data_IF_049743438684
#
_entry.id   IF_049743438684
#
_cell.length_a   1.000
_cell.length_b   1.000
_cell.length_c   1.000
_cell.angle_alpha   90.00
_cell.angle_beta   90.00
_cell.angle_gamma   90.00
#
_symmetry.space_group_name_H-M   'P 1'
#
loop_
_entity.id
_entity.type
_entity.pdbx_description
1 polymer ?
#
# COMPACT_ATOMS: atom_id res chain seq x y z
N UNK A 1 8.88 17.75 12.26
CA UNK A 1 9.54 16.88 11.49
C UNK A 1 8.30 15.83 10.15
N UNK A 2 7.24 15.72 10.92
CA UNK A 2 5.98 14.99 9.98
C UNK A 2 5.82 15.60 8.72
N UNK A 3 5.41 16.99 9.41
CA UNK A 3 4.99 18.25 8.00
C UNK A 3 5.85 18.32 6.60
N UNK A 4 7.30 18.29 7.23
CA UNK A 4 8.12 18.48 6.24
C UNK A 4 8.36 16.98 5.19
N UNK A 5 8.32 15.64 5.82
CA UNK A 5 8.59 14.62 5.12
C UNK A 5 7.29 14.46 4.59
N UNK A 6 5.76 14.67 5.27
CA UNK A 6 4.58 14.71 4.10
C UNK A 6 4.55 15.34 2.96
N UNK A 7 5.29 16.43 3.16
CA UNK A 7 5.16 17.61 2.11
C UNK A 7 6.00 17.59 0.79
N UNK A 8 7.16 16.45 1.31
CA UNK A 8 8.09 15.87 0.30
C UNK A 8 7.92 14.56 -0.36
N UNK A 9 6.93 14.05 0.52
CA UNK A 9 6.33 12.60 -0.19
C UNK A 9 5.00 13.13 -0.96
N UNK A 10 3.95 14.00 -1.02
CA UNK A 10 2.68 14.74 -1.94
C UNK A 10 3.47 15.02 -3.05
N UNK A 11 5.01 16.20 -2.68
CA UNK A 11 5.68 16.54 -4.32
C UNK A 11 6.13 15.51 -5.02
N UNK A 12 6.93 14.62 -4.65
CA UNK A 12 7.47 13.27 -5.01
C UNK A 12 5.98 12.51 -5.66
N UNK A 13 4.79 12.56 -5.27
CA UNK A 13 4.23 11.97 -5.72
C UNK A 13 3.56 12.68 -6.87
N UNK A 14 3.20 13.72 -6.54
CA UNK A 14 2.78 14.49 -8.05
C UNK A 14 3.77 14.62 -8.53
N UNK A 15 5.03 14.77 -8.91
CA UNK A 15 6.00 14.85 -9.98
C UNK A 15 6.23 13.47 -10.46
N UNK A 16 5.41 12.27 -10.40
CA UNK A 16 5.81 10.78 -10.33
C UNK A 16 7.28 10.62 -10.22
N UNK A 17 8.38 11.16 -9.38
CA UNK A 17 9.82 11.35 -8.89
C UNK A 17 10.50 10.53 -7.99
N UNK A 18 9.59 9.63 -7.32
CA UNK A 18 10.09 8.91 -6.41
C UNK A 18 10.43 7.62 -6.49
N UNK A 19 11.69 7.14 -6.48
CA UNK A 19 11.86 5.84 -6.86
C UNK A 19 11.98 5.71 -9.30
N UNK A 20 13.00 6.25 -9.24
CA UNK A 20 13.08 6.66 -11.04
C UNK A 20 13.27 4.91 -11.42
N UNK A 21 12.73 5.15 -12.43
CA UNK A 21 12.71 3.56 -13.65
C UNK A 21 13.85 2.93 -13.68
N UNK A 22 14.83 3.80 -13.08
CA UNK A 22 16.85 3.04 -13.07
C UNK A 22 16.78 2.76 -11.35
N UNK A 23 15.81 3.02 -10.40
CA UNK A 23 15.84 2.47 -9.40
C UNK A 23 15.56 1.23 -9.42
N UNK A 24 14.61 0.99 -10.39
CA UNK A 24 14.03 -0.39 -10.89
C UNK A 24 15.54 -1.19 -11.79
N UNK A 25 15.85 -0.98 -12.24
CA UNK A 25 17.07 -1.69 -13.04
C UNK A 25 18.29 -1.76 -12.04
N UNK A 26 18.51 -1.10 -11.46
CA UNK A 26 20.03 -1.40 -10.16
C UNK A 26 19.16 -2.70 -8.93
N UNK A 27 18.01 -2.83 -9.10
CA UNK A 27 17.89 -3.70 -8.63
C UNK A 27 17.63 -5.37 -8.86
N UNK A 28 17.89 -5.26 -10.30
CA UNK A 28 17.39 -6.36 -10.82
C UNK A 28 19.01 -7.18 -11.51
N UNK A 29 19.97 -6.47 -10.79
CA UNK A 29 21.43 -6.71 -10.41
C UNK A 29 21.64 -8.01 -9.54
N UNK A 30 20.97 -8.91 -8.99
CA UNK A 30 21.25 -10.43 -9.10
C UNK A 30 20.30 -11.63 -9.17
N UNK A 31 21.07 -12.77 -10.02
CA UNK A 31 20.16 -14.08 -10.86
C UNK A 31 19.49 -14.54 -9.73
N UNK A 32 18.67 -13.82 -9.10
CA UNK A 32 17.85 -14.51 -8.24
C UNK A 32 15.91 -13.84 -8.84
N UNK A 33 15.66 -15.10 -9.28
CA UNK A 33 14.14 -15.22 -9.76
C UNK A 33 13.53 -14.20 -8.36
N UNK A 34 12.52 -13.38 -8.93
CA UNK A 34 12.08 -12.30 -7.74
C UNK A 34 10.62 -13.20 -7.23
N UNK A 35 10.53 -13.31 -5.83
CA UNK A 35 9.98 -13.60 -5.32
C UNK A 35 8.61 -13.63 -5.63
N UNK A 36 7.89 -14.46 -5.49
CA UNK A 36 6.26 -14.24 -5.54
C UNK A 36 5.63 -12.98 -5.14
N UNK A 37 5.59 -12.49 -4.09
CA UNK A 37 5.70 -11.35 -2.84
C UNK A 37 6.38 -10.12 -3.84
N UNK A 38 7.63 -9.90 -4.42
CA UNK A 38 8.52 -8.97 -4.44
C UNK A 38 7.35 -8.41 -6.21
N UNK A 39 7.42 -9.32 -6.96
CA UNK A 39 6.71 -9.60 -8.05
C UNK A 39 5.11 -8.57 -8.33
N UNK A 40 4.60 -9.54 -6.91
CA UNK A 40 3.03 -8.75 -7.63
C UNK A 40 3.06 -7.22 -6.35
N UNK A 41 3.59 -6.89 -5.56
CA UNK A 41 4.29 -5.90 -5.27
C UNK A 41 4.88 -4.73 -5.96
N UNK A 42 5.55 -5.04 -6.70
CA UNK A 42 5.65 -4.07 -8.18
C UNK A 42 4.58 -4.13 -9.35
N UNK A 43 3.94 -5.18 -9.23
CA UNK A 43 2.55 -4.61 -9.96
C UNK A 43 1.73 -4.25 -9.65
N UNK A 44 1.26 -4.50 -7.81
CA UNK A 44 0.75 -3.04 -7.09
C UNK A 44 1.31 -1.88 -7.11
N UNK A 45 2.47 -1.38 -6.97
CA UNK A 45 3.28 0.06 -7.48
C UNK A 45 2.60 0.72 -8.59
N UNK A 46 3.16 0.12 -9.99
CA UNK A 46 2.78 0.08 -11.04
C UNK A 46 1.52 0.03 -11.13
N UNK A 47 0.68 -0.63 -11.03
CA UNK A 47 -1.08 -0.56 -10.92
C UNK A 47 -1.52 0.79 -10.53
N UNK A 48 -0.76 1.54 -9.34
CA UNK A 48 -1.21 2.75 -9.12
C UNK A 48 -0.72 3.99 -9.51
N UNK A 49 0.65 3.62 -10.07
CA UNK A 49 0.98 4.83 -10.75
C UNK A 49 0.12 4.71 -12.29
N UNK A 50 0.28 4.38 -13.07
CA UNK A 50 -0.27 4.15 -14.45
C UNK A 50 -2.09 4.05 -14.24
N UNK A 51 -2.74 3.62 -13.33
CA UNK A 51 -4.18 4.32 -12.96
C UNK A 51 -4.42 5.83 -12.54
N UNK A 52 -3.33 6.36 -12.38
CA UNK A 52 -3.07 7.28 -11.03
C UNK A 52 -4.46 7.27 -10.16
N UNK A 53 -4.21 6.42 -9.46
CA UNK A 53 -5.37 6.12 -7.97
C UNK A 53 -4.52 6.60 -6.98
N UNK A 54 -5.86 6.43 -6.46
CA UNK A 54 -5.74 7.67 -4.95
C UNK A 54 -4.51 6.95 -3.85
N UNK A 55 -4.15 5.69 -4.08
CA UNK A 55 -3.63 5.10 -3.21
C UNK A 55 -3.96 3.57 -3.11
N UNK A 56 -3.14 3.09 -1.91
CA UNK A 56 -3.40 1.68 -1.37
C UNK A 56 -4.13 1.21 -0.06
N UNK A 57 -5.05 0.84 -0.37
CA UNK A 57 -5.62 -0.11 0.95
C UNK A 57 -5.28 -1.10 1.34
N UNK A 58 -4.86 -1.73 2.15
CA UNK A 58 -4.29 -2.72 3.14
C UNK A 58 -4.27 -3.28 4.16
N UNK A 59 -5.81 -3.85 4.08
CA UNK A 59 -6.46 -4.58 5.15
C UNK A 59 -5.16 -5.78 5.92
N UNK A 60 -4.52 -5.74 6.86
CA UNK A 60 -3.48 -6.83 7.47
C UNK A 60 -3.62 -6.86 8.60
N UNK A 61 -3.54 -8.79 8.89
CA UNK A 61 -3.36 -8.92 10.62
C UNK A 61 -1.92 -8.72 11.24
N UNK A 62 -1.43 -9.29 10.79
CA UNK A 62 0.12 -9.58 11.11
C UNK A 62 0.97 -8.57 10.76
N UNK A 63 0.70 -7.98 9.69
CA UNK A 63 1.29 -6.77 8.84
C UNK A 63 1.93 -7.11 7.89
N UNK A 64 2.50 -8.19 7.33
CA UNK A 64 3.33 -8.77 6.57
C UNK A 64 2.75 -8.43 4.92
N UNK A 65 1.18 -7.96 4.44
CA UNK A 65 0.78 -7.58 3.14
C UNK A 65 1.70 -6.30 3.39
N UNK A 66 1.47 -5.20 3.95
CA UNK A 66 2.10 -3.83 3.84
C UNK A 66 3.44 -3.79 4.14
N UNK A 67 4.19 -4.49 4.86
CA UNK A 67 5.69 -4.92 4.80
C UNK A 67 6.37 -5.09 3.65
N UNK A 68 5.73 -6.15 2.93
CA UNK A 68 5.75 -6.31 1.23
C UNK A 68 5.74 -5.82 0.33
N UNK A 69 4.50 -4.93 0.09
CA UNK A 69 4.37 -3.33 -0.51
C UNK A 69 5.31 -1.96 -0.23
N UNK A 70 5.55 -1.75 1.26
CA UNK A 70 6.40 -0.95 1.67
C UNK A 70 7.88 -1.23 1.28
N UNK A 71 8.62 -2.27 0.84
CA UNK A 71 9.54 -2.77 0.39
C UNK A 71 9.87 -2.26 -0.58
N UNK A 72 8.94 -2.16 -1.70
CA UNK A 72 8.94 -1.63 -3.21
C UNK A 72 9.15 0.08 -3.25
N UNK A 73 9.21 0.57 -1.94
CA UNK A 73 9.34 1.70 -1.28
C UNK A 73 8.36 2.93 -2.39
N UNK A 74 6.51 2.40 -2.89
CA UNK A 74 5.79 3.37 -3.51
C UNK A 74 5.16 4.69 -3.09
N UNK A 75 5.66 5.07 -4.16
CA UNK A 75 5.55 6.85 -4.23
C UNK A 75 4.35 7.37 -3.80
N UNK A 76 3.25 6.47 -4.07
CA UNK A 76 1.65 6.14 -3.68
C UNK A 76 1.54 6.20 -2.14
N UNK A 77 0.13 6.67 -1.71
CA UNK A 77 0.27 6.55 0.09
C UNK A 77 -0.41 5.43 0.22
N UNK A 78 0.23 4.71 1.00
CA UNK A 78 -0.24 3.35 1.37
C UNK A 78 -0.88 2.99 2.85
N UNK A 79 -2.32 2.85 2.67
CA UNK A 79 -3.07 3.14 3.97
C UNK A 79 -2.67 1.21 4.84
N UNK A 80 -2.12 1.34 5.78
CA UNK A 80 -2.19 -0.03 6.81
C UNK A 80 -3.32 -0.19 7.49
N UNK A 81 -4.25 -0.92 7.58
CA UNK A 81 -5.19 -1.06 8.03
C UNK A 81 -5.09 -2.37 8.85
N UNK A 82 -5.43 -2.70 10.38
CA UNK A 82 -5.71 -3.18 11.00
C UNK A 82 -6.30 -3.11 12.10
N UNK A 83 -6.95 -4.25 12.59
CA UNK A 83 -7.72 -4.47 13.80
C UNK A 83 -7.39 -4.13 15.48
N UNK A 84 -6.01 -4.79 15.06
CA UNK A 84 -5.07 -4.43 16.43
C UNK A 84 -4.16 -3.69 16.12
N UNK A 85 -4.25 -2.94 17.45
CA UNK A 85 -3.40 -1.73 17.72
C UNK A 85 -1.60 -2.05 17.74
N UNK A 86 -1.43 -3.05 18.35
CA UNK A 86 0.14 -3.26 18.12
C UNK A 86 0.71 -3.77 16.47
N UNK A 87 -0.55 -4.45 15.96
CA UNK A 87 0.16 -4.56 14.38
C UNK A 87 -0.13 -2.91 13.44
N UNK A 88 -0.62 -2.02 14.36
CA UNK A 88 -0.90 -0.47 13.55
C UNK A 88 0.40 -0.19 14.36
N UNK A 89 1.07 -0.07 15.57
CA UNK A 89 2.48 0.90 15.45
C UNK A 89 3.45 0.13 14.65
N UNK A 90 3.25 -1.55 14.77
CA UNK A 90 4.39 -1.74 13.59
C UNK A 90 4.47 -1.61 12.46
N UNK A 91 2.94 -1.21 11.93
CA UNK A 91 3.09 -0.54 10.35
C UNK A 91 3.77 0.82 10.31
N UNK A 92 3.51 1.37 11.39
CA UNK A 92 4.35 3.05 11.67
C UNK A 92 5.83 3.05 11.44
N UNK A 93 6.52 2.15 11.47
CA UNK A 93 7.66 2.00 11.50
C UNK A 93 8.27 1.32 9.35
N UNK A 94 6.82 1.09 8.96
CA UNK A 94 7.28 0.55 7.24
C UNK A 94 7.27 2.13 6.76
N UNK A 95 8.07 2.12 5.68
CA UNK A 95 8.42 3.08 4.90
C UNK A 95 6.82 3.49 4.42
N UNK A 96 6.54 4.47 4.37
CA UNK A 96 5.37 5.20 2.92
C UNK A 96 3.95 4.34 3.59
N UNK A 97 4.04 4.04 4.82
CA UNK A 97 3.07 3.55 5.31
C UNK A 97 2.53 4.52 7.03
N UNK A 98 0.70 4.67 5.86
CA UNK A 98 0.39 5.17 6.88
C UNK A 98 -0.67 4.69 7.57
N UNK A 99 -0.53 3.89 9.41
CA UNK A 99 -1.25 3.13 9.60
C UNK A 99 -2.70 4.13 10.20
N UNK A 100 -4.07 2.42 10.00
CA UNK A 100 -5.07 3.11 10.47
C UNK A 100 -6.09 2.24 11.47
N UNK A 101 -6.38 2.07 12.71
CA UNK A 101 -6.79 1.29 13.10
C UNK A 101 -8.37 1.08 12.86
N UNK A 102 -9.00 0.04 12.22
CA UNK A 102 -10.47 -0.15 12.23
C UNK A 102 -11.03 -1.23 12.79
N UNK A 103 -12.35 -1.37 12.88
CA UNK A 103 -12.86 -2.18 13.18
C UNK A 103 -12.55 -3.57 12.62
N UNK A 104 -12.77 -4.83 13.36
CA UNK A 104 -12.83 -6.34 12.35
C UNK A 104 -14.17 -6.60 11.55
N UNK A 105 -15.62 -5.75 11.73
CA UNK A 105 -16.60 -5.74 11.26
C UNK A 105 -16.22 -5.38 9.97
N UNK A 106 -15.54 -4.29 10.15
CA UNK A 106 -15.38 -3.57 8.76
C UNK A 106 -14.28 -4.00 7.48
N UNK A 107 -12.80 -4.77 8.73
CA UNK A 107 -12.00 -5.31 7.97
C UNK A 107 -12.88 -6.32 6.86
N UNK A 108 -14.24 -7.12 6.83
CA UNK A 108 -13.99 -8.20 5.99
C UNK A 108 -15.31 -8.07 5.20
N UNK A 109 -15.40 -6.57 4.89
CA UNK A 109 -16.39 -6.12 4.04
C UNK A 109 -15.43 -4.78 3.19
N UNK A 110 -14.84 -5.09 1.91
CA UNK A 110 -13.72 -4.06 1.31
C UNK A 110 -14.64 -2.66 1.14
N UNK A 111 -15.79 -2.97 0.66
CA UNK A 111 -16.31 -1.88 -0.10
C UNK A 111 -16.93 -0.65 1.09
N UNK A 112 -17.01 -1.41 2.27
CA UNK A 112 -17.23 -0.68 3.29
C UNK A 112 -16.27 0.09 3.92
N UNK A 113 -14.92 -0.87 3.50
CA UNK A 113 -13.79 -0.33 4.37
C UNK A 113 -13.30 0.87 3.12
N UNK A 114 -13.27 0.54 2.42
CA UNK A 114 -13.03 1.68 1.49
C UNK A 114 -13.72 3.03 1.41
N UNK A 115 -15.36 2.47 1.65
CA UNK A 115 -16.26 4.27 1.84
C UNK A 115 -15.71 4.99 3.02
N UNK A 116 -15.53 4.31 4.42
CA UNK A 116 -14.66 4.56 5.42
C UNK A 116 -13.91 5.38 5.47
N UNK A 117 -12.63 4.37 4.95
CA UNK A 117 -11.38 5.06 4.84
C UNK A 117 -11.32 6.57 4.07
N UNK A 118 -11.90 6.17 2.75
CA UNK A 118 -12.08 7.22 2.18
C UNK A 118 -13.02 8.52 2.83
N UNK A 119 -13.66 8.31 3.29
CA UNK A 119 -14.39 9.70 3.94
C UNK A 119 -13.62 10.00 4.99
N UNK A 120 -12.51 9.65 6.06
CA UNK A 120 -12.32 10.02 6.97
C UNK A 120 -11.16 10.50 6.73
N UNK A 121 -10.10 10.15 4.91
CA UNK A 121 -8.83 10.46 4.43
C UNK A 121 -9.30 12.18 3.84
N UNK A 122 -10.44 12.30 3.86
CA UNK A 122 -10.62 13.24 2.78
C UNK A 122 -10.34 13.11 1.09
N UNK A 123 -10.30 11.83 1.15
CA UNK A 123 -9.56 11.06 -0.32
C UNK A 123 -10.89 11.67 -1.43
N UNK A 124 -11.61 12.77 -1.81
CA UNK A 124 -12.39 12.74 -2.40
C UNK A 124 -12.75 13.59 -3.92
N UNK A 125 -11.39 14.68 -4.12
CA UNK A 125 -10.79 14.71 -5.38
C UNK A 125 -10.54 14.21 -6.54
N UNK A 126 -11.28 14.21 -7.49
CA UNK A 126 -11.15 13.89 -8.89
C UNK A 126 -10.53 12.04 -9.06
N UNK A 127 -11.15 11.28 -9.36
CA UNK A 127 -10.82 10.05 -9.50
C UNK A 127 -11.00 8.92 -8.77
N UNK A 128 -11.86 8.82 -7.53
CA UNK A 128 -12.74 8.31 -6.87
C UNK A 128 -12.00 6.34 -6.45
N UNK A 129 -10.82 6.40 -6.90
CA UNK A 129 -10.62 4.77 -7.62
C UNK A 129 -9.16 4.46 -6.57
N UNK A 130 -9.01 3.48 -5.79
CA UNK A 130 -8.27 2.85 -4.61
C UNK A 130 -7.69 1.61 -5.11
N UNK A 131 -6.41 1.14 -4.91
CA UNK A 131 -6.25 -0.03 -5.09
C UNK A 131 -6.49 -1.29 -3.62
N UNK A 132 -7.15 -1.98 -3.53
CA UNK A 132 -7.11 -2.92 -1.78
C UNK A 132 -5.77 -3.73 -2.58
N UNK A 133 -5.54 -4.10 -1.50
CA UNK A 133 -4.36 -5.60 -1.66
C UNK A 133 -4.59 -6.37 -0.12
N UNK A 134 -4.14 -7.11 -0.51
CA UNK A 134 -4.46 -8.39 0.71
C UNK A 134 -3.95 -10.23 0.50
N UNK A 135 -4.08 -10.62 1.00
CA UNK A 135 -3.80 -12.10 0.94
C UNK A 135 -2.36 -12.41 1.27
N UNK A 136 -1.38 -11.91 1.33
CA UNK A 136 -0.37 -12.33 1.74
C UNK A 136 -0.21 -13.09 3.25
N UNK A 137 0.43 -14.11 3.78
CA UNK A 137 0.55 -14.56 4.78
C UNK A 137 1.95 -14.64 5.28
N UNK A 138 2.21 -14.75 6.41
CA UNK A 138 3.62 -15.36 7.32
C UNK A 138 4.28 -16.68 6.38
N UNK A 139 3.66 -16.98 6.22
CA UNK A 139 3.84 -18.50 5.60
C UNK A 139 4.07 -18.04 4.26
N UNK A 140 5.32 -17.78 3.31
CA UNK A 140 4.89 -18.07 1.64
C UNK A 140 3.99 -18.81 1.02
N UNK A 141 4.51 -20.08 0.95
CA UNK A 141 3.55 -21.34 0.53
C UNK A 141 2.14 -20.85 0.95
N UNK A 142 1.27 -20.17 1.58
CA UNK A 142 -0.07 -19.81 1.94
C UNK A 142 -0.33 -18.61 1.30
N UNK A 143 0.40 -17.83 0.61
CA UNK A 143 0.27 -16.94 0.14
C UNK A 143 -0.88 -16.46 -1.35
N UNK A 144 -1.87 -15.99 -0.44
CA UNK A 144 -2.75 -15.85 -2.15
C UNK A 144 -2.98 -14.60 -2.07
N UNK A 145 -1.96 -13.54 -2.51
CA UNK A 145 -2.13 -12.37 -2.60
C UNK A 145 -3.81 -11.86 -4.02
N UNK A 146 -4.11 -10.78 -3.42
CA UNK A 146 -5.28 -10.40 -4.47
C UNK A 146 -5.05 -8.91 -4.22
N UNK A 147 -5.88 -8.61 -6.23
CA UNK A 147 -5.38 -7.01 -6.09
C UNK A 147 -6.50 -6.85 -6.58
N UNK A 148 -7.19 -5.52 -5.86
CA UNK A 148 -8.53 -4.93 -6.05
C UNK A 148 -8.81 -3.48 -6.69
N UNK A 149 -9.23 -2.96 -7.70
CA UNK A 149 -9.72 -1.60 -8.11
C UNK A 149 -10.72 -1.00 -7.70
N UNK A 150 -11.20 -0.52 -6.84
CA UNK A 150 -12.36 -0.40 -5.83
C UNK A 150 -12.33 1.34 -6.33
N UNK A 151 -13.60 1.68 -7.00
CA UNK A 151 -14.21 2.71 -6.75
C UNK A 151 -15.26 3.49 -5.40
N UNK A 152 -15.33 4.65 -5.20
CA UNK A 152 -15.71 5.25 -3.45
C UNK A 152 -16.00 6.20 -3.53
#
# INVERSE_FOLDING_TARGET
>A
MDTVLREIEVNQWRKNQFGSAADLEEMATADAIPSSRKAVARAARTLVQDLQLQGMLVPTRSGVTASILSSVRPASPLLGLSSNVATCRKLALHWGVVPAQISEVVAKDWKKLAREICQRCKLTRTGHRVLLVSGFNDNPGLSEPVLKILTV
#
